data_IF_857723203964
#
_entry.id   IF_857723203964
#
_cell.length_a   1.000
_cell.length_b   1.000
_cell.length_c   1.000
_cell.angle_alpha   90.00
_cell.angle_beta   90.00
_cell.angle_gamma   90.00
#
_symmetry.space_group_name_H-M   'P 1'
#
loop_
_entity.id
_entity.type
_entity.pdbx_description
1 polymer ?
#
# COMPACT_ATOMS: atom_id res chain seq x y z
N UNK A 1 25.17 70.28 26.30
CA UNK A 1 26.85 69.80 26.38
C UNK A 1 27.06 69.79 28.01
N UNK A 2 27.80 68.51 28.77
CA UNK A 2 28.40 67.46 28.42
C UNK A 2 28.56 66.58 28.77
N UNK A 3 27.93 65.26 28.13
CA UNK A 3 29.27 64.61 28.63
C UNK A 3 29.71 63.47 29.85
N UNK A 4 28.47 62.41 29.86
CA UNK A 4 29.45 61.53 31.05
C UNK A 4 29.52 59.68 30.39
N UNK A 5 31.03 59.71 30.09
CA UNK A 5 31.36 58.49 29.52
C UNK A 5 31.60 57.32 30.47
N UNK A 6 31.50 56.07 29.84
CA UNK A 6 32.16 54.68 30.07
C UNK A 6 31.68 54.23 31.03
N UNK A 7 31.08 52.68 30.76
CA UNK A 7 31.76 51.25 30.96
C UNK A 7 31.30 50.47 31.78
N UNK A 8 30.73 49.56 31.89
CA UNK A 8 30.78 48.19 32.45
C UNK A 8 29.58 47.34 32.74
N UNK A 9 29.40 46.10 32.31
CA UNK A 9 28.97 44.86 33.44
C UNK A 9 28.08 43.99 32.50
N UNK A 10 28.81 42.80 31.57
CA UNK A 10 27.89 41.58 30.67
C UNK A 10 26.87 41.27 31.79
N UNK A 11 25.67 40.42 31.44
CA UNK A 11 25.48 39.57 31.19
C UNK A 11 23.54 39.27 31.50
N UNK A 12 23.05 38.33 31.06
CA UNK A 12 21.61 37.56 30.90
C UNK A 12 20.46 38.01 30.05
N UNK A 13 20.54 37.03 29.19
CA UNK A 13 19.73 36.31 28.09
C UNK A 13 18.58 36.22 28.62
N UNK A 14 17.49 36.62 28.71
CA UNK A 14 15.92 35.77 28.68
C UNK A 14 14.64 36.10 27.18
N UNK A 15 14.85 35.30 26.26
CA UNK A 15 14.21 35.47 24.87
C UNK A 15 12.41 35.32 25.72
N UNK A 16 11.81 35.95 25.82
CA UNK A 16 10.49 35.63 25.29
C UNK A 16 9.47 36.16 24.39
N UNK A 17 9.72 35.32 23.18
CA UNK A 17 9.02 35.47 22.01
C UNK A 17 7.86 34.44 21.16
N UNK A 18 6.77 34.86 22.30
CA UNK A 18 4.69 34.17 22.37
C UNK A 18 5.21 33.57 20.65
N UNK A 19 5.03 32.53 20.77
CA UNK A 19 4.68 31.94 19.16
C UNK A 19 3.39 31.59 19.46
N UNK A 20 2.50 31.89 18.79
CA UNK A 20 1.29 32.13 18.67
C UNK A 20 0.72 30.98 18.31
N UNK A 21 -0.19 29.90 18.44
CA UNK A 21 -0.68 28.31 17.94
C UNK A 21 -1.59 29.27 17.53
N UNK A 22 -1.42 28.62 15.91
CA UNK A 22 -2.40 28.55 14.62
C UNK A 22 -2.76 26.82 14.72
N UNK A 23 -3.88 26.87 15.04
CA UNK A 23 -4.99 25.33 14.79
C UNK A 23 -4.88 25.25 13.73
N UNK A 24 -4.22 24.19 13.49
CA UNK A 24 -3.71 23.38 11.78
C UNK A 24 -5.18 22.42 12.09
N UNK A 25 -6.18 22.05 11.60
CA UNK A 25 -7.19 21.02 11.73
C UNK A 25 -6.69 20.01 11.39
N UNK A 26 -6.85 18.77 12.42
CA UNK A 26 -6.08 17.81 12.46
C UNK A 26 -7.00 16.62 11.17
N UNK A 27 -5.91 16.96 10.13
CA UNK A 27 -5.98 15.96 8.51
C UNK A 27 -6.39 14.35 9.21
N UNK A 28 -7.42 13.71 9.07
CA UNK A 28 -7.72 12.58 9.60
C UNK A 28 -6.37 11.72 8.36
N UNK A 29 -5.23 11.34 9.48
CA UNK A 29 -4.19 11.11 8.84
C UNK A 29 -4.10 9.95 9.08
N UNK A 30 -4.92 8.87 8.20
CA UNK A 30 -4.78 8.03 7.61
C UNK A 30 -3.59 6.97 7.95
N UNK A 31 -3.40 6.12 9.05
CA UNK A 31 -2.02 5.43 9.70
C UNK A 31 -1.08 5.01 8.36
N UNK A 32 0.55 5.83 8.77
CA UNK A 32 1.37 5.81 7.27
C UNK A 32 1.69 4.10 7.50
N UNK A 33 1.49 3.57 6.45
CA UNK A 33 1.48 1.97 6.10
C UNK A 33 3.05 2.01 6.23
N UNK A 34 3.90 1.26 7.05
CA UNK A 34 5.18 0.92 7.33
C UNK A 34 5.51 0.04 6.01
N UNK A 35 6.91 1.00 5.01
CA UNK A 35 7.35 0.49 4.02
C UNK A 35 8.52 -0.47 4.20
N UNK A 36 8.66 -0.37 5.21
CA UNK A 36 9.93 -1.27 5.89
C UNK A 36 10.35 -2.81 5.86
N UNK A 37 8.82 -3.34 5.89
CA UNK A 37 9.25 -4.84 5.82
C UNK A 37 9.04 -5.38 3.85
N UNK A 38 9.00 -4.70 3.41
CA UNK A 38 9.39 -4.44 1.73
C UNK A 38 10.69 -4.22 0.96
N UNK A 39 10.91 -3.38 1.87
CA UNK A 39 12.71 -3.27 1.62
C UNK A 39 13.21 -4.41 1.06
N UNK A 40 13.17 -5.40 1.70
CA UNK A 40 13.90 -6.89 1.20
C UNK A 40 13.45 -6.95 0.01
N UNK A 41 12.04 -6.74 -0.64
CA UNK A 41 11.77 -6.81 -2.09
C UNK A 41 12.19 -5.76 -2.80
N UNK A 42 13.47 -4.76 -2.63
CA UNK A 42 13.74 -3.93 -3.25
C UNK A 42 13.16 -3.01 -3.27
N UNK A 43 12.31 -2.16 -2.45
CA UNK A 43 11.48 -1.41 -2.54
C UNK A 43 12.12 0.03 -1.95
N UNK A 44 11.96 0.74 -2.60
CA UNK A 44 12.49 2.31 -2.45
C UNK A 44 12.20 2.58 -0.50
N UNK A 45 13.17 3.27 0.14
CA UNK A 45 12.89 3.70 1.22
C UNK A 45 12.02 4.94 1.32
N UNK A 46 12.37 5.53 -0.25
CA UNK A 46 11.19 6.80 -0.63
C UNK A 46 9.94 6.76 -1.17
N UNK A 47 9.82 5.13 -1.23
CA UNK A 47 8.49 5.10 -1.80
C UNK A 47 7.74 6.04 -1.08
N UNK A 48 6.31 6.03 -1.93
CA UNK A 48 5.13 7.13 -1.18
C UNK A 48 4.64 6.23 -1.09
N UNK A 49 3.53 6.69 0.31
CA UNK A 49 2.87 5.63 1.11
C UNK A 49 1.86 5.04 0.19
N UNK A 50 1.06 5.24 -0.90
CA UNK A 50 -0.09 4.93 -1.79
C UNK A 50 1.14 3.68 -2.65
N UNK A 51 1.99 3.47 -3.32
CA UNK A 51 3.12 2.64 -3.52
C UNK A 51 2.79 1.68 -2.39
N UNK A 52 3.47 1.82 -1.25
CA UNK A 52 3.28 1.22 -0.06
C UNK A 52 2.12 0.25 0.68
N UNK A 53 1.00 1.13 -0.11
CA UNK A 53 -0.63 0.52 0.26
C UNK A 53 -0.42 -0.99 -0.78
N UNK A 54 -0.01 -0.17 -2.39
CA UNK A 54 -0.22 -1.36 -3.50
C UNK A 54 0.53 -2.51 -3.34
N UNK A 55 1.82 -2.04 -3.10
CA UNK A 55 2.78 -3.45 -2.27
C UNK A 55 2.10 -4.68 -1.04
N UNK A 56 1.19 -3.66 -0.26
CA UNK A 56 0.92 -4.91 0.49
C UNK A 56 -0.03 -5.51 0.25
N UNK A 57 -0.86 -4.99 -0.49
CA UNK A 57 -2.35 -5.46 -1.29
C UNK A 57 -1.69 -6.49 -2.55
N UNK A 58 -0.72 -6.47 -3.38
CA UNK A 58 0.04 -7.23 -4.06
C UNK A 58 -0.12 -8.77 -3.13
N UNK A 59 1.05 -8.62 -1.94
CA UNK A 59 0.95 -9.40 -1.41
C UNK A 59 0.05 -10.21 -0.68
N UNK A 60 -1.41 -9.82 -0.67
CA UNK A 60 -2.32 -10.16 0.48
C UNK A 60 -2.66 -10.77 -0.64
N UNK A 61 -3.08 -10.41 -2.40
CA UNK A 61 -3.34 -10.69 -3.29
C UNK A 61 -2.79 -12.04 -3.76
N UNK A 62 -1.38 -11.90 -3.53
CA UNK A 62 -0.67 -13.26 -3.73
C UNK A 62 -1.61 -14.54 -3.26
N UNK A 63 -0.78 -14.12 -1.64
CA UNK A 63 -1.44 -15.21 -0.58
C UNK A 63 -2.75 -15.84 -0.91
N UNK A 64 -3.67 -14.88 -0.92
CA UNK A 64 -4.90 -15.12 -1.30
C UNK A 64 -5.17 -16.18 -2.39
N UNK A 65 -4.64 -16.05 -3.72
CA UNK A 65 -4.87 -16.80 -4.92
C UNK A 65 -4.23 -18.13 -4.06
N UNK A 66 -3.41 -18.02 -3.97
CA UNK A 66 -2.17 -19.13 -3.29
C UNK A 66 -3.16 -19.65 -2.60
N UNK A 67 -3.62 -19.84 -1.97
CA UNK A 67 -5.00 -20.07 -0.50
C UNK A 67 -5.91 -21.04 -1.51
N UNK A 68 -6.59 -19.31 -1.91
CA UNK A 68 -7.79 -20.31 -2.82
C UNK A 68 -7.32 -21.69 -3.64
N UNK A 69 -6.62 -21.77 -4.50
CA UNK A 69 -5.78 -22.36 -5.29
C UNK A 69 -5.75 -23.84 -4.66
N UNK A 70 -5.02 -23.73 -3.46
CA UNK A 70 -4.81 -24.68 -2.19
C UNK A 70 -5.81 -25.64 -1.72
N UNK A 71 -7.02 -24.69 -1.63
CA UNK A 71 -8.47 -25.37 -1.08
C UNK A 71 -9.33 -25.59 -2.11
N UNK A 72 -8.70 -25.75 -3.64
CA UNK A 72 -9.25 -26.02 -4.46
C UNK A 72 -10.79 -24.89 -5.10
N UNK A 73 -10.43 -23.75 -4.82
CA UNK A 73 -11.54 -22.79 -4.65
C UNK A 73 -11.57 -21.48 -6.16
N UNK A 74 -12.19 -21.29 -6.74
CA UNK A 74 -12.21 -20.23 -7.82
C UNK A 74 -11.27 -19.15 -7.08
N UNK A 75 -10.55 -18.37 -7.73
CA UNK A 75 -9.92 -17.15 -7.25
C UNK A 75 -10.91 -16.20 -7.96
N UNK A 76 -12.40 -16.19 -7.69
CA UNK A 76 -13.20 -15.01 -7.99
C UNK A 76 -12.75 -13.95 -7.50
N UNK A 77 -13.14 -12.49 -8.01
CA UNK A 77 -12.85 -11.18 -7.35
C UNK A 77 -13.67 -10.98 -6.35
N UNK A 78 -15.13 -11.72 -5.86
CA UNK A 78 -15.87 -11.80 -4.55
C UNK A 78 -14.97 -12.59 -3.91
N UNK A 79 -14.68 -13.47 -3.71
CA UNK A 79 -13.57 -14.21 -3.13
C UNK A 79 -12.08 -13.91 -2.68
N UNK A 80 -11.94 -13.23 -3.41
CA UNK A 80 -10.33 -12.45 -3.27
C UNK A 80 -10.47 -11.53 -2.71
N UNK A 81 -11.42 -10.39 -2.88
CA UNK A 81 -12.12 -8.93 -1.44
C UNK A 81 -12.13 -9.75 -0.35
N UNK A 82 -13.21 -10.78 -0.13
CA UNK A 82 -13.04 -11.78 1.30
C UNK A 82 -12.56 -11.30 1.97
N UNK A 83 -11.13 -12.33 1.00
CA UNK A 83 -9.97 -12.81 1.52
C UNK A 83 -8.94 -11.91 2.48
N UNK A 84 -8.90 -10.75 1.83
CA UNK A 84 -7.77 -9.81 1.45
C UNK A 84 -8.29 -8.94 2.11
N UNK A 85 -9.54 -8.48 2.63
CA UNK A 85 -10.40 -7.56 3.58
C UNK A 85 -10.27 -8.04 4.65
N UNK A 86 -10.86 -9.69 4.55
CA UNK A 86 -10.70 -10.51 5.92
C UNK A 86 -9.19 -10.45 6.86
N UNK A 87 -7.73 -10.33 6.32
CA UNK A 87 -6.62 -10.63 6.13
C UNK A 87 -6.01 -9.38 6.43
N UNK A 88 -6.11 -8.21 5.75
CA UNK A 88 -4.67 -7.23 5.52
C UNK A 88 -5.68 -6.23 5.99
N UNK A 89 -6.83 -6.13 6.30
CA UNK A 89 -7.59 -4.74 6.50
C UNK A 89 -7.46 -3.57 5.97
N UNK A 90 -7.27 -3.86 4.58
CA UNK A 90 -7.28 -2.86 3.64
C UNK A 90 -8.64 -2.76 2.32
N UNK A 91 -9.16 -2.06 1.69
CA UNK A 91 -10.19 -2.26 1.11
C UNK A 91 -9.50 -2.60 0.13
N UNK A 92 -10.27 -4.03 -0.92
CA UNK A 92 -9.95 -4.18 -2.24
C UNK A 92 -10.88 -4.32 -3.85
N UNK A 93 -11.22 -3.51 -4.10
CA UNK A 93 -12.15 -2.75 -5.10
C UNK A 93 -11.22 -2.95 -6.48
N UNK A 94 -12.00 -3.04 -7.81
CA UNK A 94 -11.69 -3.17 -8.94
C UNK A 94 -10.33 -2.50 -9.56
N UNK A 95 -10.69 -0.73 -8.99
CA UNK A 95 -9.54 0.21 -8.88
C UNK A 95 -8.41 0.10 -8.78
N UNK A 96 -8.59 -1.03 -7.13
CA UNK A 96 -7.10 -1.02 -6.73
C UNK A 96 -6.84 -2.11 -7.79
N UNK A 97 -7.00 -3.62 -8.09
CA UNK A 97 -7.00 -4.18 -8.89
C UNK A 97 -6.07 -3.83 -10.10
N UNK A 98 -7.07 -3.03 -10.99
CA UNK A 98 -6.49 -1.99 -12.03
C UNK A 98 -5.23 -1.43 -11.91
N UNK A 99 -4.98 -0.42 -10.17
CA UNK A 99 -3.71 0.08 -10.29
C UNK A 99 -2.43 -1.12 -10.46
N UNK A 100 -2.57 -2.18 -9.29
CA UNK A 100 -1.59 -3.46 -9.27
C UNK A 100 -1.42 -3.36 -10.91
N UNK A 101 -1.96 -4.07 -11.93
CA UNK A 101 -2.38 -4.35 -13.23
C UNK A 101 -1.94 -2.98 -14.18
N UNK A 102 -1.89 -1.61 -13.42
CA UNK A 102 -0.85 -0.26 -14.51
C UNK A 102 0.19 -0.83 -13.77
N UNK A 103 0.84 -1.00 -12.72
CA UNK A 103 2.25 -1.50 -12.33
C UNK A 103 3.32 -2.75 -12.97
N UNK A 104 2.08 -3.55 -13.05
CA UNK A 104 3.11 -4.60 -13.60
C UNK A 104 1.36 -5.62 -14.24
N UNK A 105 1.39 -4.93 -15.63
CA UNK A 105 0.12 -5.58 -16.17
C UNK A 105 0.34 -7.19 -16.70
N UNK A 106 1.43 -7.70 -16.54
CA UNK A 106 1.70 -9.21 -16.93
C UNK A 106 1.62 -9.88 -15.44
N UNK A 107 1.20 -9.29 -13.99
CA UNK A 107 1.52 -9.89 -12.95
C UNK A 107 -0.21 -10.91 -12.69
N UNK A 108 -1.00 -11.06 -14.04
CA UNK A 108 -2.34 -11.87 -13.93
C UNK A 108 -3.49 -11.93 -14.77
N UNK A 109 -3.76 -12.68 -15.10
CA UNK A 109 -4.61 -12.81 -16.37
C UNK A 109 -6.14 -13.13 -15.75
N UNK A 110 -6.77 -11.96 -16.44
CA UNK A 110 -8.19 -12.07 -15.94
C UNK A 110 -9.36 -12.40 -17.27
N UNK A 111 -9.99 -13.29 -16.47
CA UNK A 111 -11.11 -13.71 -17.00
C UNK A 111 -12.39 -14.03 -16.29
N UNK A 112 -13.46 -13.79 -17.27
CA UNK A 112 -15.14 -13.89 -17.21
C UNK A 112 -15.18 -15.33 -16.97
N UNK A 113 -15.48 -15.69 -15.33
CA UNK A 113 -16.39 -17.31 -15.24
C UNK A 113 -17.98 -16.96 -14.56
N UNK A 114 -18.74 -18.05 -14.90
CA UNK A 114 -19.64 -18.09 -14.49
C UNK A 114 -19.64 -18.83 -13.23
N UNK A 115 -20.42 -18.26 -12.24
CA UNK A 115 -19.80 -19.50 -10.84
C UNK A 115 -20.84 -20.84 -10.91
N UNK A 116 -20.03 -22.43 -10.84
CA UNK A 116 -20.55 -23.39 -11.01
C UNK A 116 -22.03 -23.54 -11.06
N UNK A 117 -22.31 -22.91 -10.02
CA UNK A 117 -23.78 -23.70 -9.34
C UNK A 117 -25.45 -23.15 -9.90
N UNK A 118 -25.09 -21.60 -10.90
CA UNK A 118 -26.04 -20.68 -11.76
C UNK A 118 -26.33 -20.40 -12.63
N UNK A 119 -26.82 -20.69 -13.47
CA UNK A 119 -26.56 -19.87 -15.46
C UNK A 119 -27.45 -18.98 -15.57
N UNK A 120 -28.36 -18.15 -13.84
CA UNK A 120 -28.71 -16.87 -14.34
C UNK A 120 -27.85 -15.73 -13.38
N UNK A 121 -26.71 -16.55 -12.45
CA UNK A 121 -25.51 -15.92 -11.98
C UNK A 121 -24.86 -14.95 -13.09
N UNK A 122 -25.01 -13.31 -12.97
CA UNK A 122 -23.76 -12.73 -13.93
C UNK A 122 -22.13 -13.08 -13.75
N UNK A 123 -21.53 -13.35 -14.69
CA UNK A 123 -19.93 -14.09 -15.20
C UNK A 123 -19.31 -12.59 -14.26
N UNK A 124 -18.28 -13.45 -13.25
CA UNK A 124 -17.33 -12.77 -12.04
C UNK A 124 -16.53 -12.90 -12.60
N UNK A 125 -15.65 -11.60 -12.52
CA UNK A 125 -13.99 -11.79 -12.39
C UNK A 125 -13.01 -12.63 -11.94
N UNK A 126 -12.58 -13.31 -12.41
CA UNK A 126 -11.28 -13.86 -12.15
C UNK A 126 -10.07 -13.78 -12.09
N UNK A 127 -8.97 -13.96 -11.31
CA UNK A 127 -8.12 -14.15 -11.21
C UNK A 127 -6.81 -15.16 -11.54
N UNK A 128 -6.30 -14.95 -12.06
CA UNK A 128 -5.73 -16.48 -12.04
C UNK A 128 -3.70 -15.75 -12.77
N UNK A 129 -2.95 -16.31 -11.96
CA UNK A 129 -1.23 -16.11 -12.14
C UNK A 129 -0.98 -16.99 -13.38
N UNK A 130 -0.56 -16.21 -14.39
CA UNK A 130 0.15 -16.67 -15.43
C UNK A 130 0.98 -17.71 -15.66
N UNK A 131 1.27 -18.37 -16.23
CA UNK A 131 2.50 -19.97 -16.46
C UNK A 131 3.26 -19.04 -16.10
N UNK A 132 4.04 -18.11 -16.73
CA UNK A 132 5.26 -17.19 -16.98
C UNK A 132 5.14 -16.38 -15.55
N UNK A 133 4.54 -16.23 -15.34
CA UNK A 133 4.73 -15.56 -13.31
C UNK A 133 4.73 -16.49 -12.81
N UNK A 134 4.11 -18.15 -12.68
CA UNK A 134 3.89 -19.23 -11.70
C UNK A 134 5.23 -19.71 -11.40
N UNK A 135 6.01 -19.59 -12.62
CA UNK A 135 7.00 -20.43 -12.71
C UNK A 135 8.41 -19.62 -10.87
N UNK A 136 7.68 -18.30 -10.82
CA UNK A 136 8.50 -17.58 -9.83
C UNK A 136 8.13 -17.70 -8.44
N UNK A 137 8.91 -17.96 -7.92
CA UNK A 137 8.69 -17.65 -6.54
C UNK A 137 7.93 -16.33 -5.75
N UNK A 138 7.28 -16.80 -4.91
CA UNK A 138 6.70 -15.70 -4.18
C UNK A 138 7.58 -14.11 -4.14
N UNK A 139 8.66 -14.28 -3.01
CA UNK A 139 9.79 -13.51 -3.24
C UNK A 139 10.04 -12.52 -4.18
N UNK A 140 9.91 -13.58 -5.90
CA UNK A 140 10.63 -13.05 -6.87
C UNK A 140 9.62 -11.95 -7.70
N UNK A 141 7.95 -12.59 -7.53
CA UNK A 141 7.24 -11.67 -7.78
C UNK A 141 6.95 -10.52 -7.09
N UNK A 142 7.58 -10.34 -6.02
CA UNK A 142 7.37 -9.40 -5.18
C UNK A 142 8.25 -8.25 -5.38
N UNK A 143 9.50 -8.81 -5.83
CA UNK A 143 10.66 -7.87 -6.12
C UNK A 143 10.53 -7.41 -7.63
N UNK A 144 9.91 -8.54 -8.23
CA UNK A 144 9.09 -8.13 -9.76
C UNK A 144 8.24 -6.84 -9.68
N UNK A 145 7.45 -6.75 -8.88
CA UNK A 145 6.05 -5.50 -7.94
C UNK A 145 7.02 -4.74 -7.96
N UNK A 146 8.07 -4.60 -7.26
CA UNK A 146 8.20 -3.44 -6.63
C UNK A 146 9.45 -2.69 -7.30
N UNK A 147 9.66 -3.06 -8.19
CA UNK A 147 10.51 -2.63 -9.32
C UNK A 147 10.42 -2.10 -10.69
N UNK A 148 9.07 -2.32 -10.75
CA UNK A 148 8.32 -1.99 -11.92
C UNK A 148 7.68 -0.26 -11.98
#
# INVERSE_FOLDING_TARGET
MPSATKRAGEAAMATDAKRVKVDAPAVDAKPAVDGTPYAEYALSEHAPPQLVTLVQLFASLEFSITTLNLYKRTPSFSALRRAIESSAKCTFSEHELAQLLTLLPDAYDLTFSKAPDNHKVPLELCVSVPEAMASLSFRERMEAFCSA
#
